data_IF_180725145481
#
_entry.id   IF_180725145481
#
_cell.length_a   1.000
_cell.length_b   1.000
_cell.length_c   1.000
_cell.angle_alpha   90.00
_cell.angle_beta   90.00
_cell.angle_gamma   90.00
#
_symmetry.space_group_name_H-M   'P 1'
#
loop_
_entity.id
_entity.type
_entity.pdbx_description
1 polymer ?
#
# COMPACT_ATOMS: atom_id res chain seq x y z
N UNK A 1 -15.02 -9.98 8.57
CA UNK A 1 -13.33 -10.39 7.72
C UNK A 1 -12.32 -9.20 7.80
N UNK A 2 -11.18 -9.58 8.94
CA UNK A 2 -10.50 -8.32 9.33
C UNK A 2 -9.38 -8.09 7.76
N UNK A 3 -8.98 -6.95 7.60
CA UNK A 3 -8.23 -6.94 5.93
C UNK A 3 -6.95 -7.35 6.22
N UNK A 4 -6.89 -7.71 7.06
CA UNK A 4 -5.04 -8.85 6.95
C UNK A 4 -5.42 -10.51 6.18
N UNK A 5 -6.44 -10.73 7.26
CA UNK A 5 -7.30 -12.09 6.52
C UNK A 5 -8.12 -12.43 4.99
N UNK A 6 -8.21 -11.01 4.49
CA UNK A 6 -8.11 -10.95 3.13
C UNK A 6 -7.07 -10.85 2.40
N UNK A 7 -5.99 -10.12 2.93
CA UNK A 7 -4.71 -10.20 2.53
C UNK A 7 -4.20 -11.73 2.39
N UNK A 8 -3.92 -12.55 3.65
CA UNK A 8 -3.93 -13.80 3.74
C UNK A 8 -4.28 -14.29 2.94
N UNK A 9 -5.84 -14.42 2.71
CA UNK A 9 -6.96 -15.55 1.62
C UNK A 9 -6.18 -15.51 0.15
N UNK A 10 -6.14 -14.14 -0.13
CA UNK A 10 -5.88 -13.35 -1.80
C UNK A 10 -4.42 -14.27 -1.97
N UNK A 11 -3.66 -14.44 -1.03
CA UNK A 11 -2.16 -14.47 -1.23
C UNK A 11 -2.37 -16.34 -1.23
N UNK A 12 -3.06 -16.84 -0.43
CA UNK A 12 -2.99 -18.35 -0.34
C UNK A 12 -3.79 -18.75 -1.79
N UNK A 13 -4.96 -18.10 -2.41
CA UNK A 13 -5.95 -18.60 -3.34
C UNK A 13 -5.13 -18.55 -4.85
N UNK A 14 -3.78 -17.90 -4.69
CA UNK A 14 -3.00 -17.45 -6.14
C UNK A 14 -1.78 -18.66 -5.91
N UNK A 15 -1.06 -18.69 -7.35
CA UNK A 15 -0.50 -19.59 -7.70
C UNK A 15 1.00 -18.63 -6.27
N UNK A 16 1.69 -19.94 -5.84
CA UNK A 16 3.06 -19.00 -5.72
C UNK A 16 4.07 -18.80 -6.95
N UNK A 17 3.83 -19.06 -7.44
CA UNK A 17 4.39 -18.07 -8.91
C UNK A 17 3.98 -16.33 -9.13
N UNK A 18 4.41 -15.39 -8.61
CA UNK A 18 3.55 -14.26 -8.83
C UNK A 18 3.43 -14.22 -9.84
N UNK A 19 4.24 -14.48 -10.85
CA UNK A 19 4.28 -14.13 -12.30
C UNK A 19 3.04 -14.79 -13.19
N UNK A 20 2.06 -15.82 -12.26
CA UNK A 20 1.05 -15.72 -13.17
C UNK A 20 0.08 -15.91 -12.30
N UNK A 21 -0.02 -14.48 -11.12
CA UNK A 21 -1.09 -13.31 -11.04
C UNK A 21 -1.66 -12.79 -11.72
N UNK A 22 -2.86 -12.77 -12.29
CA UNK A 22 -3.75 -11.69 -12.60
C UNK A 22 -3.65 -10.22 -12.17
N UNK A 23 -4.08 -9.43 -13.02
CA UNK A 23 -3.19 -7.86 -12.98
C UNK A 23 -4.02 -7.86 -11.67
N UNK A 24 -6.03 -8.29 -12.17
CA UNK A 24 -6.80 -7.70 -10.81
C UNK A 24 -6.07 -8.36 -9.74
N UNK A 25 -6.05 -9.36 -9.51
CA UNK A 25 -4.99 -10.02 -8.00
C UNK A 25 -4.47 -9.07 -8.01
N UNK A 26 -3.51 -8.56 -8.17
CA UNK A 26 -2.19 -8.02 -8.02
C UNK A 26 -2.60 -6.68 -7.46
N UNK A 27 -3.45 -5.94 -7.94
CA UNK A 27 -4.00 -4.32 -8.10
C UNK A 27 -4.92 -4.63 -6.52
N UNK A 28 -6.26 -5.82 -6.68
CA UNK A 28 -6.63 -5.80 -5.25
C UNK A 28 -5.67 -5.96 -3.61
N UNK A 29 -4.15 -6.81 -4.36
CA UNK A 29 -3.44 -6.92 -3.14
C UNK A 29 -3.06 -5.63 -2.26
N UNK A 30 -2.49 -4.70 -3.59
CA UNK A 30 -1.70 -3.38 -3.28
C UNK A 30 -2.84 -2.48 -2.80
N UNK A 31 -4.51 -2.37 -3.21
CA UNK A 31 -4.94 -1.77 -2.60
C UNK A 31 -5.55 -2.36 -1.21
N UNK A 32 -5.30 -3.57 -0.45
CA UNK A 32 -5.61 -4.01 0.69
C UNK A 32 -4.39 -3.65 1.48
N UNK A 33 -2.69 -3.47 0.99
CA UNK A 33 -2.21 -3.41 1.70
C UNK A 33 -1.56 -1.59 2.01
N UNK A 34 -2.38 -0.94 0.93
CA UNK A 34 -3.17 0.71 1.26
C UNK A 34 -3.72 0.85 2.31
N UNK A 35 -4.78 0.16 2.41
CA UNK A 35 -5.91 0.16 3.64
C UNK A 35 -5.31 -0.14 4.83
N UNK A 36 -4.70 -1.57 4.70
CA UNK A 36 -4.21 -1.70 5.98
C UNK A 36 -2.97 -0.59 6.43
N UNK A 37 -1.91 0.03 5.30
CA UNK A 37 -1.56 0.59 5.88
C UNK A 37 -2.14 2.10 6.89
N UNK A 38 -3.30 2.68 5.95
CA UNK A 38 -3.87 3.53 6.21
C UNK A 38 -4.40 3.53 7.29
N UNK A 39 -5.10 2.34 7.31
CA UNK A 39 -5.49 2.37 9.00
C UNK A 39 -4.30 2.02 10.26
N UNK A 40 -3.58 1.11 10.17
CA UNK A 40 -2.54 1.49 11.42
C UNK A 40 -1.47 2.61 11.38
N UNK A 41 -1.63 3.58 10.45
CA UNK A 41 -1.31 4.84 10.60
C UNK A 41 -2.10 6.16 11.63
N UNK A 42 -3.45 5.64 10.95
CA UNK A 42 -4.74 6.28 11.76
C UNK A 42 -4.87 5.75 13.24
N UNK A 43 -4.22 4.69 13.40
CA UNK A 43 -4.44 4.23 14.68
C UNK A 43 -3.34 4.54 15.96
N UNK A 44 -2.33 4.63 15.29
CA UNK A 44 -0.84 5.44 15.41
C UNK A 44 -1.18 6.32 15.73
N UNK A 45 -1.44 7.58 15.06
CA UNK A 45 -1.96 9.08 15.49
C UNK A 45 -3.04 8.92 16.17
N UNK A 46 -4.18 8.24 16.62
CA UNK A 46 -5.07 8.03 17.75
C UNK A 46 -4.29 7.81 18.76
N UNK A 47 -3.83 6.81 18.99
CA UNK A 47 -2.64 6.59 20.24
C UNK A 47 -1.55 7.69 20.61
N UNK A 48 -1.30 8.73 19.78
CA UNK A 48 -0.15 9.38 19.98
C UNK A 48 -1.37 10.69 20.92
N UNK A 49 -2.39 10.64 20.11
CA UNK A 49 -3.67 12.02 20.76
C UNK A 49 -3.43 11.58 22.13
N UNK A 50 -4.04 10.43 22.06
CA UNK A 50 -4.26 9.48 23.40
C UNK A 50 -3.78 9.75 24.58
N UNK A 51 -2.01 9.32 24.31
CA UNK A 51 -1.18 9.59 24.94
C UNK A 51 -0.91 11.19 25.35
N UNK A 52 -0.93 11.95 24.53
CA UNK A 52 -1.24 13.60 24.83
C UNK A 52 -2.29 14.16 25.79
N UNK A 53 -3.37 13.11 25.76
CA UNK A 53 -4.37 13.72 26.90
C UNK A 53 -4.17 13.05 28.07
N UNK A 54 -3.29 12.05 28.33
CA UNK A 54 -2.91 11.25 29.79
C UNK A 54 -3.86 10.09 29.57
N UNK A 55 -4.77 9.78 29.00
CA UNK A 55 -5.42 8.59 28.76
C UNK A 55 -4.80 7.19 28.70
N UNK A 56 -3.76 7.08 28.14
CA UNK A 56 -2.65 5.68 27.99
C UNK A 56 -1.46 6.02 28.10
N UNK A 57 -1.10 5.24 28.43
CA UNK A 57 0.09 4.74 29.10
C UNK A 57 1.28 4.91 27.99
N UNK A 58 2.32 5.70 28.03
CA UNK A 58 3.24 5.37 27.19
C UNK A 58 4.00 4.04 26.54
N UNK A 59 3.60 3.72 26.04
CA UNK A 59 4.28 2.08 25.38
C UNK A 59 6.22 2.69 26.21
N UNK A 60 6.77 1.05 26.58
CA UNK A 60 8.05 1.30 26.80
C UNK A 60 8.94 1.04 25.83
N UNK A 61 9.59 2.35 25.46
CA UNK A 61 10.41 2.41 24.22
C UNK A 61 11.30 0.59 23.54
N UNK A 62 10.92 1.02 22.43
CA UNK A 62 11.24 0.20 21.23
C UNK A 62 10.35 0.29 20.03
N UNK A 63 9.77 0.94 19.80
CA UNK A 63 9.21 1.40 18.20
C UNK A 63 9.91 2.72 17.44
N UNK A 64 11.05 2.48 17.30
CA UNK A 64 11.86 2.79 16.17
C UNK A 64 11.04 2.81 15.25
N UNK A 65 10.49 4.24 14.84
CA UNK A 65 9.62 4.35 13.64
C UNK A 65 10.17 3.11 12.76
N UNK A 66 9.85 1.99 12.65
CA UNK A 66 9.92 1.08 10.84
C UNK A 66 9.47 1.67 10.19
N UNK A 67 10.36 2.53 9.41
CA UNK A 67 9.50 2.88 7.80
C UNK A 67 8.94 1.62 7.50
N UNK A 68 7.54 1.82 7.17
CA UNK A 68 6.78 0.68 7.09
C UNK A 68 6.97 -0.04 5.69
N UNK A 69 6.63 -1.34 5.33
CA UNK A 69 7.50 -1.80 4.42
C UNK A 69 7.04 -1.23 2.83
N UNK A 70 5.41 -1.07 3.29
CA UNK A 70 5.35 -0.07 2.70
C UNK A 70 6.09 1.11 2.11
N UNK A 71 6.13 2.21 2.84
CA UNK A 71 6.63 3.51 2.82
C UNK A 71 8.18 3.35 2.35
N UNK A 72 8.96 1.86 2.83
CA UNK A 72 10.42 1.82 2.10
C UNK A 72 10.12 1.31 1.01
N UNK A 73 9.14 0.71 0.30
CA UNK A 73 8.70 0.37 -1.08
C UNK A 73 8.08 1.38 -2.00
N UNK A 74 7.68 2.55 -1.40
CA UNK A 74 7.35 3.59 -2.17
C UNK A 74 8.61 4.57 -2.20
N UNK A 75 9.55 4.38 -1.41
CA UNK A 75 10.71 5.55 -1.50
C UNK A 75 11.70 4.41 -2.94
N UNK A 76 11.86 3.14 -2.82
CA UNK A 76 12.86 2.47 -3.81
C UNK A 76 11.95 2.69 -4.89
N UNK A 77 10.78 2.82 -4.74
CA UNK A 77 9.85 2.99 -6.65
C UNK A 77 10.77 4.37 -7.48
N UNK A 78 10.53 4.25 -8.55
CA UNK A 78 10.72 5.31 -9.79
C UNK A 78 9.80 6.25 -9.29
N UNK A 79 9.86 7.89 -8.93
CA UNK A 79 9.03 8.46 -8.83
C UNK A 79 8.35 8.65 -9.32
N UNK A 80 7.87 8.87 -9.98
CA UNK A 80 6.75 8.41 -11.54
C UNK A 80 5.47 7.38 -10.72
N UNK A 81 6.26 6.15 -10.45
CA UNK A 81 5.54 4.62 -10.05
C UNK A 81 4.75 5.22 -8.85
N UNK A 82 5.93 5.77 -8.27
CA UNK A 82 5.28 5.94 -6.20
C UNK A 82 3.97 7.32 -6.30
N UNK A 83 4.14 8.09 -7.29
CA UNK A 83 2.83 9.16 -7.52
C UNK A 83 1.74 8.78 -7.75
N UNK A 84 2.26 7.59 -9.21
CA UNK A 84 1.03 6.79 -9.60
C UNK A 84 0.30 6.16 -8.66
N UNK A 85 1.19 5.45 -7.73
CA UNK A 85 0.51 4.64 -6.68
C UNK A 85 -0.33 5.58 -5.47
N UNK A 86 0.50 6.28 -5.34
CA UNK A 86 -0.51 7.60 -3.92
C UNK A 86 -1.39 7.89 -4.62
N UNK A 87 -1.33 8.56 -5.75
CA UNK A 87 -2.91 8.66 -6.56
C UNK A 87 -3.75 8.17 -6.36
N UNK A 88 -3.68 6.72 -7.04
CA UNK A 88 -4.53 5.78 -7.56
C UNK A 88 -4.94 5.19 -5.78
N UNK A 89 -4.76 4.97 -5.00
CA UNK A 89 -4.96 4.23 -3.96
C UNK A 89 -4.82 4.77 -2.77
N UNK A 90 -3.95 5.86 -2.36
CA UNK A 90 -4.44 7.70 -1.34
C UNK A 90 -5.39 8.26 -1.48
N UNK A 91 -5.10 9.27 -2.22
CA UNK A 91 -5.91 10.22 -2.87
C UNK A 91 -7.17 9.88 -3.66
N UNK A 92 -6.62 8.74 -4.23
CA UNK A 92 -8.32 8.33 -4.93
C UNK A 92 -8.61 9.71 -5.88
N UNK A 93 -7.72 9.91 -6.45
CA UNK A 93 -7.58 11.14 -7.82
C UNK A 93 -7.56 10.23 -8.76
N UNK A 94 -9.00 9.89 -9.53
CA UNK A 94 -8.62 9.38 -10.93
C UNK A 94 -8.63 10.36 -12.04
N UNK A 95 -9.35 11.40 -11.80
CA UNK A 95 -9.47 12.73 -12.27
C UNK A 95 -7.87 13.52 -13.18
N UNK A 96 -6.87 13.37 -12.14
CA UNK A 96 -5.74 13.85 -12.91
C UNK A 96 -4.94 12.82 -13.54
N UNK A 97 -5.15 12.07 -13.18
CA UNK A 97 -4.82 10.54 -14.31
C UNK A 97 -5.13 10.67 -15.70
N UNK A 98 -6.28 11.50 -16.10
CA UNK A 98 -7.23 10.73 -17.24
C UNK A 98 -6.65 12.46 -18.14
N UNK A 99 -6.16 13.12 -17.02
CA UNK A 99 -5.55 14.38 -17.76
C UNK A 99 -4.32 14.15 -18.30
N UNK A 100 -3.22 13.78 -17.83
CA UNK A 100 -1.72 13.47 -18.09
C UNK A 100 -1.46 12.01 -18.83
N UNK A 101 -2.67 11.30 -18.96
CA UNK A 101 -2.26 9.82 -19.82
C UNK A 101 -3.58 9.32 -20.39
N UNK A 102 -3.42 9.11 -21.58
CA UNK A 102 -4.41 8.06 -22.31
C UNK A 102 -4.29 6.88 -21.62
N UNK A 103 -6.08 6.13 -22.04
CA UNK A 103 -6.34 5.07 -20.71
C UNK A 103 -5.15 3.60 -21.43
N UNK A 104 -4.62 3.92 -22.56
CA UNK A 104 -3.71 2.79 -22.65
C UNK A 104 -2.47 3.08 -21.90
N UNK A 105 -1.65 3.94 -22.13
CA UNK A 105 -0.56 4.62 -21.15
C UNK A 105 -0.54 4.43 -19.67
N UNK A 106 -1.59 4.63 -19.20
CA UNK A 106 -2.46 4.44 -17.45
C UNK A 106 -2.04 2.86 -17.20
N UNK A 107 -2.72 2.39 -17.98
CA UNK A 107 -2.89 0.55 -17.48
C UNK A 107 -1.56 0.23 -17.54
N UNK A 108 -1.18 0.57 -18.66
CA UNK A 108 0.43 0.28 -19.16
C UNK A 108 1.63 0.68 -17.76
N UNK A 109 1.33 1.55 -17.31
CA UNK A 109 2.63 2.76 -16.44
C UNK A 109 1.94 1.88 -14.94
N UNK A 110 0.68 1.66 -15.06
CA UNK A 110 -0.06 0.73 -13.67
C UNK A 110 0.29 -0.59 -13.69
N UNK A 111 0.03 -1.28 -14.19
CA UNK A 111 0.56 -2.39 -14.44
C UNK A 111 2.19 -2.54 -14.23
N UNK A 112 2.80 -1.93 -14.78
CA UNK A 112 4.41 -1.36 -13.70
C UNK A 112 4.57 -1.08 -12.60
N UNK A 113 4.20 -0.52 -12.13
CA UNK A 113 4.26 -0.11 -10.49
C UNK A 113 3.44 -0.70 -9.93
N UNK A 114 2.86 -1.56 -10.23
CA UNK A 114 2.48 -2.66 -9.57
C UNK A 114 3.56 -4.03 -9.42
N UNK A 115 3.79 -4.05 -10.29
CA UNK A 115 4.60 -4.90 -10.90
C UNK A 115 6.15 -4.84 -9.74
N UNK A 116 7.21 -3.95 -10.08
CA UNK A 116 7.56 -3.54 -9.08
C UNK A 116 7.59 -3.08 -8.04
N UNK A 117 6.45 -2.86 -7.35
CA UNK A 117 6.03 -2.48 -5.64
C UNK A 117 6.08 -3.65 -5.20
N UNK A 118 5.43 -5.02 -5.94
CA UNK A 118 5.19 -6.12 -5.46
C UNK A 118 6.43 -7.22 -5.39
N UNK A 119 7.35 -6.80 -5.84
CA UNK A 119 8.76 -7.04 -6.00
C UNK A 119 9.55 -6.91 -4.98
N UNK A 120 9.52 -5.31 -4.86
CA UNK A 120 9.92 -4.98 -3.74
C UNK A 120 9.70 -5.26 -2.60
N UNK A 121 8.61 -5.45 -1.96
CA UNK A 121 8.03 -6.07 -1.02
C UNK A 121 8.49 -7.26 -0.67
N UNK A 122 9.07 -7.96 -1.32
CA UNK A 122 9.03 -9.79 -2.04
C UNK A 122 8.12 -10.46 -1.63
N UNK A 123 6.85 -10.18 -1.75
CA UNK A 123 5.45 -10.48 -1.62
C UNK A 123 5.29 -11.94 -2.86
#
# INVERSE_FOLDING_TARGET
>A
MSVVAKIKKLIAENPKDKAEWSFVAKKTLVALLFLYHKSTKLTSQREKVYQTLGIVEKPKENKEEEVSAIERALSLLEPKYTKLLIKEFIDNDYSWIKKYWSKSTYYKNMHNAIDQFIIILNL
#
